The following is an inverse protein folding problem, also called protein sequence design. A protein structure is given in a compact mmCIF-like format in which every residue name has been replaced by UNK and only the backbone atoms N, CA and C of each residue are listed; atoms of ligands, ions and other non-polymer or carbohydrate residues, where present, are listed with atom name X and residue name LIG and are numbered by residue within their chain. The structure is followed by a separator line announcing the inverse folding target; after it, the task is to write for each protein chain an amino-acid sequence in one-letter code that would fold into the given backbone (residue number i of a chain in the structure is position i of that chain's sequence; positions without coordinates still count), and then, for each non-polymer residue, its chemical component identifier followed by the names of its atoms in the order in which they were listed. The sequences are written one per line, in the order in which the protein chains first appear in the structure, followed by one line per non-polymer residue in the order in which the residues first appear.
data_IF_191139832450
#
_entry.id   IF_191139832450
#
_cell.length_a   1.000
_cell.length_b   1.000
_cell.length_c   1.000
_cell.angle_alpha   90.00
_cell.angle_beta   90.00
_cell.angle_gamma   90.00
#
_symmetry.space_group_name_H-M   'P 1'
#
loop_
_entity.id
_entity.type
_entity.pdbx_description
1 polymer ?
#
# COMPACT_ATOMS: atom_id res chain seq x y z
N UNK A 1 -3.72 -18.34 -10.54
CA UNK A 1 -4.20 -17.27 -9.89
C UNK A 1 -3.14 -16.17 -9.26
N UNK A 2 -3.78 -15.21 -9.23
CA UNK A 2 -2.59 -14.51 -9.03
C UNK A 2 -2.21 -14.10 -7.02
N UNK A 3 -1.12 -14.29 -6.65
CA UNK A 3 -1.10 -14.31 -5.36
C UNK A 3 -0.75 -12.84 -4.28
N UNK A 4 -1.01 -12.54 -3.42
CA UNK A 4 -1.46 -11.16 -2.85
C UNK A 4 -0.95 -11.18 -1.51
N UNK A 5 0.29 -10.20 -1.04
CA UNK A 5 0.85 -9.92 -0.06
C UNK A 5 0.54 -8.35 0.41
N UNK A 6 -0.03 -8.76 2.01
CA UNK A 6 -0.85 -7.17 2.60
C UNK A 6 1.17 -7.28 3.70
N UNK A 7 1.48 -5.77 2.74
CA UNK A 7 2.26 -5.33 4.00
C UNK A 7 2.00 -4.52 4.73
N UNK A 8 1.89 -4.72 6.56
CA UNK A 8 1.06 -4.14 7.66
C UNK A 8 2.19 -3.12 7.90
N UNK A 9 1.91 -1.93 8.93
CA UNK A 9 3.05 -1.22 9.63
C UNK A 9 2.31 -1.59 11.34
N UNK A 10 3.40 -2.27 11.42
CA UNK A 10 3.52 -2.99 12.79
C UNK A 10 2.86 -4.33 12.48
N UNK A 11 2.23 -4.79 13.89
CA UNK A 11 1.62 -6.23 14.01
C UNK A 11 0.11 -6.22 13.74
N UNK A 12 -0.95 -7.15 14.20
CA UNK A 12 -1.95 -7.44 14.34
C UNK A 12 -2.53 -6.38 15.62
N UNK A 13 -1.54 -6.36 16.21
CA UNK A 13 -2.47 -5.54 17.50
C UNK A 13 -2.25 -3.84 16.74
N UNK A 14 -1.72 -3.57 16.25
CA UNK A 14 -2.14 -2.04 15.66
C UNK A 14 -3.60 -2.14 15.01
N UNK A 15 -4.55 -1.58 15.18
CA UNK A 15 -5.52 -1.24 14.82
C UNK A 15 -5.75 -1.01 13.73
N UNK A 16 -4.86 -0.24 12.69
CA UNK A 16 -5.25 0.32 11.38
C UNK A 16 -4.60 -1.22 10.88
N UNK A 17 -3.34 -1.48 10.53
CA UNK A 17 -2.51 -2.93 10.70
C UNK A 17 -3.88 -3.98 10.50
N UNK A 18 -4.64 -4.04 11.72
CA UNK A 18 -5.68 -5.01 12.19
C UNK A 18 -6.91 -5.40 10.56
N UNK A 19 -7.64 -4.28 11.08
CA UNK A 19 -8.30 -3.79 9.98
C UNK A 19 -8.19 -3.38 8.88
N UNK A 20 -7.30 -3.17 8.18
CA UNK A 20 -6.41 -3.02 6.72
C UNK A 20 -6.04 -4.21 6.07
N UNK A 21 -5.01 -4.67 6.69
CA UNK A 21 -4.14 -6.10 6.10
C UNK A 21 -5.05 -7.29 6.72
N UNK A 22 -5.03 -7.78 7.98
CA UNK A 22 -5.41 -9.02 8.49
C UNK A 22 -6.50 -9.19 8.56
N UNK A 23 -7.82 -8.64 8.40
CA UNK A 23 -9.01 -8.70 8.53
C UNK A 23 -9.56 -8.80 6.94
N UNK A 24 -8.67 -7.81 5.56
CA UNK A 24 -9.44 -8.20 4.56
C UNK A 24 -8.25 -9.39 3.83
N UNK A 25 -7.06 -9.51 4.56
CA UNK A 25 -6.60 -10.61 4.10
C UNK A 25 -7.25 -12.31 4.76
N UNK A 26 -7.71 -12.39 5.79
CA UNK A 26 -8.67 -13.10 6.35
C UNK A 26 -9.96 -13.49 5.65
N UNK A 27 -10.40 -12.39 4.60
CA UNK A 27 -11.86 -12.10 4.03
C UNK A 27 -11.39 -13.10 2.71
N UNK A 28 -11.03 -12.59 2.20
CA UNK A 28 -10.09 -12.97 0.82
C UNK A 28 -9.60 -14.37 0.56
N UNK A 29 -8.98 -15.02 1.64
CA UNK A 29 -8.64 -16.40 2.30
C UNK A 29 -10.08 -17.29 1.80
N UNK A 30 -11.43 -16.80 2.51
CA UNK A 30 -12.47 -17.36 2.74
C UNK A 30 -12.84 -17.43 1.64
N UNK A 31 -12.70 -16.56 0.84
CA UNK A 31 -13.20 -16.48 -1.03
C UNK A 31 -12.36 -17.42 -1.55
N UNK A 32 -10.96 -18.55 -1.18
CA UNK A 32 -10.21 -19.03 -1.84
C UNK A 32 -9.05 -17.94 -2.30
N UNK A 33 -8.39 -16.70 -2.28
CA UNK A 33 -7.69 -16.29 -2.82
C UNK A 33 -6.30 -16.91 -1.98
N UNK A 34 -5.18 -17.28 -3.17
CA UNK A 34 -4.12 -16.94 -2.08
C UNK A 34 -3.70 -15.62 -1.57
N UNK A 35 -3.60 -15.50 -0.56
CA UNK A 35 -3.32 -14.03 -0.02
C UNK A 35 -2.16 -14.64 1.42
N UNK A 36 -1.50 -13.76 1.65
CA UNK A 36 -0.44 -13.37 3.06
C UNK A 36 -0.70 -12.02 3.54
N UNK A 37 0.05 -11.97 4.73
CA UNK A 37 0.24 -10.51 5.67
C UNK A 37 1.95 -10.74 6.23
N UNK A 38 2.13 -10.20 5.58
CA UNK A 38 3.77 -10.06 5.59
C UNK A 38 4.45 -11.36 5.56
N UNK A 39 5.74 -11.40 4.70
CA UNK A 39 6.33 -12.19 3.88
C UNK A 39 7.20 -11.74 3.15
N UNK A 40 7.95 -12.92 2.29
CA UNK A 40 8.60 -12.21 1.02
C UNK A 40 8.22 -11.75 0.00
N UNK A 41 8.56 -10.59 -0.62
CA UNK A 41 7.62 -10.11 -1.65
C UNK A 41 7.57 -10.82 -2.87
N UNK A 42 9.17 -11.08 -3.21
CA UNK A 42 9.19 -11.62 -4.68
C UNK A 42 8.57 -13.28 -4.95
N UNK A 43 7.59 -13.60 -4.04
CA UNK A 43 6.97 -14.92 -3.80
C UNK A 43 5.43 -14.72 -4.34
N UNK A 44 4.78 -13.16 -4.23
CA UNK A 44 3.47 -12.96 -5.03
C UNK A 44 3.60 -11.92 -6.08
N UNK A 45 2.13 -11.77 -6.17
CA UNK A 45 2.43 -10.53 -7.49
C UNK A 45 1.62 -9.78 -7.32
N UNK A 46 1.13 -9.33 -6.83
CA UNK A 46 0.24 -8.24 -5.97
C UNK A 46 0.94 -8.02 -4.72
N UNK A 47 1.53 -6.78 -4.35
CA UNK A 47 1.98 -6.36 -3.26
C UNK A 47 1.12 -5.23 -2.92
N UNK A 48 0.77 -5.43 -1.79
CA UNK A 48 -0.59 -3.92 -0.68
C UNK A 48 0.66 -3.49 -0.37
N UNK A 49 0.97 -2.04 -0.06
CA UNK A 49 1.86 -1.34 0.95
C UNK A 49 0.49 -0.32 1.86
N UNK A 50 0.59 -0.80 3.02
CA UNK A 50 -0.73 -0.09 3.98
C UNK A 50 0.55 1.21 4.43
N UNK A 51 0.07 2.25 3.81
CA UNK A 51 0.99 3.50 4.76
C UNK A 51 2.61 3.55 4.96
N UNK A 52 2.52 2.55 4.09
CA UNK A 52 4.06 2.18 3.96
C UNK A 52 5.28 3.36 3.86
N UNK A 53 5.30 4.32 4.56
CA UNK A 53 6.18 5.51 4.32
C UNK A 53 7.99 5.66 4.28
N UNK A 54 8.32 4.72 4.55
CA UNK A 54 9.43 4.98 5.00
C UNK A 54 10.58 4.38 3.76
N UNK A 55 11.67 5.03 4.62
CA UNK A 55 13.23 4.56 3.04
C UNK A 55 13.15 2.85 2.19
N UNK A 56 13.44 2.23 3.49
CA UNK A 56 12.79 0.63 3.36
C UNK A 56 12.05 0.41 2.49
N UNK A 57 10.91 0.57 2.82
CA UNK A 57 9.92 0.54 1.95
C UNK A 57 9.58 0.87 0.47
N UNK A 58 10.04 2.25 0.57
CA UNK A 58 10.42 3.11 -0.74
C UNK A 58 11.17 2.20 -1.91
N UNK A 59 12.46 1.77 -1.58
CA UNK A 59 13.21 1.34 -1.66
C UNK A 59 12.89 0.01 -2.55
N UNK A 60 12.18 -0.72 -1.40
CA UNK A 60 11.33 -2.31 -1.85
C UNK A 60 10.28 -1.99 -3.01
N UNK A 61 9.37 -0.44 -2.89
CA UNK A 61 8.61 -0.57 -3.94
C UNK A 61 9.34 -0.42 -5.42
N UNK A 62 10.64 0.39 -5.47
CA UNK A 62 11.35 1.16 -6.46
C UNK A 62 11.90 -0.17 -7.00
N UNK A 63 12.04 -1.35 -6.26
CA UNK A 63 12.76 -2.51 -6.57
C UNK A 63 12.00 -3.53 -7.82
N UNK A 64 10.63 -3.23 -6.75
CA UNK A 64 9.28 -4.08 -7.72
C UNK A 64 8.76 -3.62 -8.45
N UNK A 65 9.00 -2.37 -9.58
CA UNK A 65 8.05 -1.44 -9.86
C UNK A 65 8.62 -2.22 -11.15
N UNK A 66 7.38 -2.04 -11.88
CA UNK A 66 7.48 -2.97 -13.31
C UNK A 66 7.82 -4.40 -13.33
N UNK A 67 7.81 -4.81 -12.08
CA UNK A 67 7.92 -6.64 -12.29
C UNK A 67 6.54 -7.09 -11.45
N UNK A 68 5.84 -6.62 -10.66
CA UNK A 68 5.02 -6.53 -9.33
C UNK A 68 3.74 -5.62 -9.92
N UNK A 69 2.67 -6.02 -9.11
CA UNK A 69 1.73 -4.94 -9.48
C UNK A 69 1.65 -4.58 -7.88
N UNK A 70 1.61 -3.12 -7.65
CA UNK A 70 2.23 -2.49 -6.23
C UNK A 70 0.51 -1.42 -6.49
N UNK A 71 0.46 -1.70 -4.94
CA UNK A 71 -0.97 -1.18 -4.76
C UNK A 71 -0.23 -0.61 -3.80
N UNK A 72 -0.49 0.51 -3.52
CA UNK A 72 -0.51 1.37 -2.45
C UNK A 72 -2.03 2.32 -1.47
N UNK A 73 -2.19 1.95 -0.47
CA UNK A 73 -3.15 2.13 0.66
C UNK A 73 -3.31 3.00 1.34
N UNK A 74 -3.69 4.37 1.07
CA UNK A 74 -3.97 5.91 1.66
C UNK A 74 -5.24 5.84 2.77
N UNK A 75 -4.92 5.51 3.83
CA UNK A 75 -5.87 5.46 4.86
C UNK A 75 -5.98 6.83 6.24
N UNK A 76 -4.84 7.59 6.00
CA UNK A 76 -4.80 8.93 6.10
C UNK A 76 -4.33 10.25 5.36
N UNK A 77 -4.98 11.22 5.93
CA UNK A 77 -5.22 13.03 5.16
C UNK A 77 -3.49 13.29 5.49
N UNK A 78 -2.78 12.96 4.66
CA UNK A 78 -1.49 12.93 4.72
C UNK A 78 -1.42 14.28 3.99
N UNK A 79 -2.22 14.82 3.20
CA UNK A 79 -2.16 15.96 2.45
C UNK A 79 -2.08 17.48 3.46
N UNK A 80 -2.63 17.27 4.54
CA UNK A 80 -2.48 18.13 5.16
C UNK A 80 -1.43 18.14 6.34
N UNK A 81 -0.16 17.45 5.60
CA UNK A 81 0.85 17.54 6.46
C UNK A 81 2.15 17.32 5.62
N UNK A 82 2.65 18.87 5.25
CA UNK A 82 3.49 19.05 3.99
C UNK A 82 4.57 17.73 3.60
N UNK A 83 5.12 17.25 4.94
CA UNK A 83 6.59 16.49 5.26
C UNK A 83 6.03 14.90 5.06
N UNK A 84 5.35 14.84 5.30
CA UNK A 84 4.60 13.48 4.68
C UNK A 84 3.94 13.70 3.13
N UNK A 85 2.74 14.49 2.63
CA UNK A 85 2.38 14.88 1.30
C UNK A 85 3.65 14.52 0.48
N UNK A 86 4.88 14.90 0.15
CA UNK A 86 6.29 14.74 -0.21
C UNK A 86 6.71 13.23 -0.53
N UNK A 87 6.75 12.54 0.62
CA UNK A 87 6.55 11.04 1.05
C UNK A 87 5.53 10.10 -0.04
N UNK A 88 4.20 10.55 0.53
CA UNK A 88 2.88 9.78 -0.06
C UNK A 88 3.23 10.34 -1.90
N UNK A 89 3.53 11.22 -2.23
CA UNK A 89 3.91 11.61 -4.06
C UNK A 89 4.65 10.71 -4.60
N UNK A 90 5.97 10.61 -3.62
CA UNK A 90 7.07 9.86 -4.51
C UNK A 90 6.66 8.45 -4.03
N UNK A 91 5.67 8.14 -3.31
CA UNK A 91 5.40 6.80 -2.96
C UNK A 91 4.13 6.24 -4.28
N UNK A 92 3.43 6.91 -4.26
CA UNK A 92 1.90 7.07 -5.19
C UNK A 92 2.55 7.03 -6.73
N UNK A 93 4.01 7.62 -7.03
CA UNK A 93 4.68 7.57 -8.71
C UNK A 93 5.34 6.24 -8.84
N UNK A 94 5.38 5.26 -7.49
CA UNK A 94 5.66 3.81 -8.06
C UNK A 94 4.49 2.83 -8.00
N UNK A 95 3.40 3.42 -7.38
CA UNK A 95 2.46 2.44 -6.96
C UNK A 95 1.62 2.23 -8.50
N UNK A 96 0.93 1.46 -8.60
CA UNK A 96 0.15 0.90 -10.12
C UNK A 96 -1.29 1.35 -9.38
N UNK A 97 -1.88 1.13 -8.81
CA UNK A 97 -3.26 1.05 -7.97
C UNK A 97 -2.74 2.02 -6.54
N UNK A 98 -3.32 3.46 -6.70
CA UNK A 98 -3.78 3.88 -5.18
C UNK A 98 -4.99 3.59 -5.19
N UNK A 99 -5.34 3.60 -3.62
CA UNK A 99 -6.32 3.42 -2.66
C UNK A 99 -6.13 4.14 -1.77
N UNK A 100 -7.74 4.92 -1.87
CA UNK A 100 -7.96 6.10 -0.98
C UNK A 100 -9.10 6.08 0.02
N UNK A 101 -9.42 6.62 1.71
CA UNK A 101 -10.52 6.70 2.32
C UNK A 101 -11.55 7.44 1.63
N UNK A 102 -11.17 8.59 0.63
CA UNK A 102 -12.22 9.79 0.43
C UNK A 102 -11.43 9.87 -0.86
N UNK A 103 -12.36 10.57 -2.04
CA UNK A 103 -11.97 11.36 -3.33
C UNK A 103 -11.26 12.27 -3.21
N UNK A 104 -10.97 13.32 -2.24
CA UNK A 104 -10.50 14.49 -1.73
C UNK A 104 -9.09 13.99 -2.19
N UNK A 105 -8.43 12.97 -0.70
CA UNK A 105 -7.38 12.33 -0.61
C UNK A 105 -6.52 12.02 -2.09
N UNK A 106 -7.26 11.23 -2.94
CA UNK A 106 -7.21 11.06 -4.18
C UNK A 106 -6.46 11.91 -5.38
N UNK A 107 -7.88 13.12 -5.20
CA UNK A 107 -7.43 14.15 -6.00
C UNK A 107 -6.18 14.64 -5.77
N UNK A 108 -5.89 14.82 -4.81
CA UNK A 108 -5.05 15.81 -4.22
C UNK A 108 -3.70 14.92 -4.74
N UNK A 109 -3.15 13.81 -4.76
CA UNK A 109 -2.26 13.19 -5.27
C UNK A 109 -2.26 12.69 -6.38
N UNK A 110 -3.30 12.65 -7.14
CA UNK A 110 -3.19 12.93 -8.52
C UNK A 110 -2.78 14.19 -9.18
N UNK A 111 -3.44 15.43 -8.72
CA UNK A 111 -2.95 16.48 -9.35
C UNK A 111 -1.57 17.18 -8.81
N UNK A 112 -1.00 16.57 -7.84
CA UNK A 112 0.46 16.87 -7.57
C UNK A 112 1.39 16.16 -7.95
N UNK A 113 0.83 15.40 -9.04
CA UNK A 113 2.07 14.59 -9.93
C UNK A 113 2.44 15.14 -11.12
N UNK A 114 1.94 15.91 -11.71
CA UNK A 114 2.11 17.09 -12.88
C UNK A 114 2.81 17.91 -12.72
N UNK A 115 4.21 17.82 -11.70
CA UNK A 115 5.46 18.51 -11.86
C UNK A 115 6.93 17.84 -11.74
#
# INVERSE_FOLDING_TARGET
MKRILFLPVGDRDNPSSRLICYENAKYLKRLGWPVAVGGNPDEFDIIIFQKRLDAPDYLLAKKLKGRKKIVFQLSEAYHLHPNWANRVGRFAKLADVSVAGTPMIQNYFRNSSTE
#
